data_IF_173602966446
#
_entry.id   IF_173602966446
#
_cell.length_a   1.000
_cell.length_b   1.000
_cell.length_c   1.000
_cell.angle_alpha   90.00
_cell.angle_beta   90.00
_cell.angle_gamma   90.00
#
_symmetry.space_group_name_H-M   'P 1'
#
loop_
_entity.id
_entity.type
_entity.pdbx_description
1 polymer ?
#
# COMPACT_ATOMS: atom_id res chain seq x y z
N UNK A 1 -66.27 7.51 51.04
CA UNK A 1 -64.85 6.84 51.08
C UNK A 1 -63.72 7.41 51.72
N UNK A 2 -63.59 8.38 52.63
CA UNK A 2 -62.28 8.50 52.80
C UNK A 2 -61.65 7.83 54.19
N UNK A 3 -62.49 6.85 54.97
CA UNK A 3 -61.73 5.92 56.08
C UNK A 3 -61.35 4.56 55.85
N UNK A 4 -60.85 4.04 54.64
CA UNK A 4 -60.19 3.29 54.20
C UNK A 4 -58.56 3.42 54.92
N UNK A 5 -57.64 4.88 54.00
CA UNK A 5 -56.95 4.85 53.63
C UNK A 5 -56.01 4.99 55.03
N UNK A 6 -56.94 5.55 56.52
CA UNK A 6 -56.83 5.46 57.97
C UNK A 6 -56.40 4.26 58.58
N UNK A 7 -57.03 3.13 58.25
CA UNK A 7 -56.41 1.92 58.63
C UNK A 7 -55.73 0.79 58.03
N UNK A 8 -54.93 1.19 56.54
CA UNK A 8 -53.81 0.87 56.45
C UNK A 8 -52.38 0.77 56.91
N UNK A 9 -52.15 1.61 58.00
CA UNK A 9 -50.87 1.33 58.80
C UNK A 9 -50.65 0.46 59.81
N UNK A 10 -52.01 0.26 60.17
CA UNK A 10 -51.93 -0.60 61.20
C UNK A 10 -52.20 -2.28 61.47
N UNK A 11 -51.46 -2.53 59.98
CA UNK A 11 -51.46 -4.07 60.18
C UNK A 11 -49.71 -4.19 59.58
N UNK A 12 -49.31 -5.31 60.35
CA UNK A 12 -47.87 -5.78 60.72
C UNK A 12 -47.45 -6.24 58.94
N UNK A 13 -48.98 -6.44 58.26
CA UNK A 13 -48.20 -7.33 56.70
C UNK A 13 -48.03 -6.18 55.84
N UNK A 14 -48.65 -5.07 55.93
CA UNK A 14 -48.37 -3.84 55.52
C UNK A 14 -47.23 -3.07 55.47
N UNK A 15 -47.20 -3.32 56.86
CA UNK A 15 -45.36 -2.56 57.39
C UNK A 15 -44.55 -3.47 56.72
N UNK A 16 -44.68 -4.88 56.69
CA UNK A 16 -43.66 -6.33 55.85
C UNK A 16 -43.90 -5.71 54.48
N UNK A 17 -44.04 -5.31 53.65
CA UNK A 17 -44.28 -4.87 52.48
C UNK A 17 -44.81 -3.55 52.03
N UNK A 18 -44.32 -2.86 52.69
CA UNK A 18 -43.15 -1.43 52.57
C UNK A 18 -41.94 -1.58 52.89
N UNK A 19 -41.46 -2.20 53.40
CA UNK A 19 -40.05 -2.54 54.09
C UNK A 19 -39.52 -3.02 52.75
N UNK A 20 -40.11 -4.43 52.45
CA UNK A 20 -39.67 -5.05 51.12
C UNK A 20 -39.50 -4.70 49.92
N UNK A 21 -40.71 -3.27 49.73
CA UNK A 21 -40.45 -2.61 48.56
C UNK A 21 -39.00 -1.52 48.87
N UNK A 22 -39.01 -1.18 50.13
CA UNK A 22 -37.86 -0.07 50.18
C UNK A 22 -36.42 -0.43 50.21
N UNK A 23 -36.54 -2.16 50.66
CA UNK A 23 -35.60 -3.14 50.69
C UNK A 23 -35.01 -3.25 49.13
N UNK A 24 -35.92 -4.14 48.53
CA UNK A 24 -35.99 -3.79 47.19
C UNK A 24 -35.69 -2.43 46.14
N UNK A 25 -36.22 -1.36 46.43
CA UNK A 25 -35.64 -0.26 45.93
C UNK A 25 -34.03 0.21 46.37
N UNK A 26 -33.42 -0.10 47.48
CA UNK A 26 -32.50 0.31 48.29
C UNK A 26 -31.19 -1.19 47.41
N UNK A 27 -31.58 -1.95 47.22
CA UNK A 27 -30.75 -3.25 46.18
C UNK A 27 -30.71 -2.74 45.18
N UNK A 28 -31.67 -1.99 44.51
CA UNK A 28 -31.91 -1.71 42.61
C UNK A 28 -30.95 -0.65 42.65
N UNK A 29 -31.26 0.23 43.63
CA UNK A 29 -30.52 1.53 43.77
C UNK A 29 -28.79 1.20 43.54
N UNK A 30 -28.46 0.51 45.00
CA UNK A 30 -27.10 0.40 45.43
C UNK A 30 -26.58 -0.53 43.95
N UNK A 31 -27.22 -1.40 43.26
CA UNK A 31 -26.93 -2.22 41.87
C UNK A 31 -26.63 -0.95 40.82
N UNK A 32 -27.67 -0.11 40.64
CA UNK A 32 -27.27 0.88 39.60
C UNK A 32 -26.48 1.63 39.64
N UNK A 33 -26.01 1.99 41.22
CA UNK A 33 -24.73 3.07 41.74
C UNK A 33 -23.44 2.23 41.59
N UNK A 34 -23.21 0.58 41.62
CA UNK A 34 -22.33 -0.05 41.66
C UNK A 34 -22.34 -0.12 39.92
N UNK A 35 -23.05 -0.54 39.14
CA UNK A 35 -22.57 -0.20 38.05
C UNK A 35 -22.18 0.96 37.15
N UNK A 36 -22.77 1.89 37.85
CA UNK A 36 -22.40 3.38 37.06
C UNK A 36 -21.20 3.39 37.53
N UNK A 37 -20.68 3.59 38.69
CA UNK A 37 -18.99 3.47 39.45
C UNK A 37 -17.81 2.12 38.57
N UNK A 38 -18.65 1.19 37.85
CA UNK A 38 -18.00 0.08 37.95
C UNK A 38 -17.52 0.20 36.10
N UNK A 39 -18.46 1.21 35.77
CA UNK A 39 -18.63 0.78 34.03
C UNK A 39 -17.56 2.42 33.44
N UNK A 40 -17.32 3.04 34.67
CA UNK A 40 -16.23 4.74 34.10
C UNK A 40 -17.20 5.36 33.02
N UNK A 41 -18.30 5.47 32.91
CA UNK A 41 -19.04 5.94 31.83
C UNK A 41 -18.64 7.75 31.47
N UNK A 42 -17.41 8.30 31.78
CA UNK A 42 -17.21 9.87 31.76
C UNK A 42 -16.27 10.22 31.05
N UNK A 43 -14.50 9.42 30.82
CA UNK A 43 -13.66 9.56 30.61
C UNK A 43 -13.66 9.18 29.06
N UNK A 44 -14.79 10.08 27.89
CA UNK A 44 -13.89 10.14 26.55
C UNK A 44 -12.76 11.57 26.64
N UNK A 45 -11.84 10.52 25.76
CA UNK A 45 -10.82 11.88 25.25
C UNK A 45 -11.13 11.86 23.89
N UNK A 46 -10.83 13.16 23.59
CA UNK A 46 -10.72 13.95 22.08
C UNK A 46 -9.72 13.48 21.50
N UNK A 47 -9.82 13.23 20.30
CA UNK A 47 -8.78 12.54 18.91
C UNK A 47 -7.88 13.88 18.81
N UNK A 48 -6.69 14.31 18.98
CA UNK A 48 -5.72 15.50 18.59
C UNK A 48 -5.85 15.35 17.24
N UNK A 49 -6.09 16.50 16.31
CA UNK A 49 -5.76 17.15 15.08
C UNK A 49 -4.16 16.82 14.92
N UNK A 50 -3.82 15.78 14.14
CA UNK A 50 -2.05 15.49 13.87
C UNK A 50 -1.94 15.04 12.22
N UNK A 51 -2.98 15.54 11.45
CA UNK A 51 -2.69 15.79 10.11
C UNK A 51 -1.68 16.66 9.35
N UNK A 52 -0.73 16.46 8.77
CA UNK A 52 0.20 16.79 8.25
C UNK A 52 1.21 16.95 9.30
N UNK A 53 1.23 16.76 10.42
CA UNK A 53 2.18 16.60 11.08
C UNK A 53 3.17 15.40 11.14
N UNK A 54 4.61 15.30 11.74
CA UNK A 54 5.40 13.89 11.82
C UNK A 54 4.86 12.76 12.68
N UNK A 55 5.40 11.95 12.32
CA UNK A 55 4.87 10.51 13.42
C UNK A 55 5.53 10.62 14.85
N UNK A 56 6.38 11.44 15.10
CA UNK A 56 7.03 11.77 16.59
C UNK A 56 6.80 12.74 16.94
N UNK A 57 6.44 13.81 16.37
CA UNK A 57 5.40 15.00 16.65
C UNK A 57 3.82 14.43 17.13
N UNK A 58 3.45 13.56 16.54
CA UNK A 58 1.94 12.63 16.79
C UNK A 58 2.20 12.20 17.95
N UNK A 59 3.13 10.95 17.92
CA UNK A 59 3.22 10.22 19.28
C UNK A 59 3.08 11.08 20.54
N UNK A 60 3.76 12.24 20.30
CA UNK A 60 3.87 13.50 21.59
C UNK A 60 1.96 13.91 22.03
N UNK A 61 1.78 13.87 21.02
CA UNK A 61 0.18 14.58 21.13
C UNK A 61 -0.73 13.18 21.73
N UNK A 62 -0.52 11.96 21.01
CA UNK A 62 -1.68 10.78 21.62
C UNK A 62 -0.95 10.61 22.89
N UNK A 63 0.17 10.64 22.95
CA UNK A 63 0.71 10.02 24.20
C UNK A 63 -0.24 11.37 25.37
N UNK A 64 0.50 12.72 25.59
CA UNK A 64 -0.27 13.46 26.05
C UNK A 64 -1.94 13.48 26.26
N UNK A 65 -2.58 13.23 25.47
CA UNK A 65 -4.16 12.41 25.30
C UNK A 65 -4.04 11.03 25.61
N UNK A 66 -2.99 10.07 26.31
CA UNK A 66 -3.79 8.92 27.22
C UNK A 66 -4.09 8.32 26.10
N UNK A 67 -3.69 8.43 24.24
CA UNK A 67 -4.23 7.19 22.96
C UNK A 67 -3.04 6.58 22.91
N UNK A 68 -3.03 5.00 22.38
CA UNK A 68 -2.61 4.45 21.60
C UNK A 68 -2.47 5.07 19.56
N UNK A 69 -1.22 5.11 19.89
CA UNK A 69 -0.93 4.93 17.92
C UNK A 69 -0.70 3.44 16.96
N UNK A 70 -1.38 3.15 16.04
CA UNK A 70 -0.62 2.22 15.07
C UNK A 70 -0.50 2.69 13.65
N UNK A 71 0.71 2.38 12.66
CA UNK A 71 0.74 2.68 11.40
C UNK A 71 0.01 1.16 10.63
N UNK A 72 -1.06 1.74 10.17
CA UNK A 72 -1.43 0.94 9.02
C UNK A 72 -1.39 0.33 7.67
N UNK A 73 -1.23 2.14 6.98
CA UNK A 73 -0.88 2.29 6.30
C UNK A 73 -0.12 3.31 5.44
N UNK A 74 0.70 3.13 4.12
CA UNK A 74 1.16 4.10 3.51
C UNK A 74 0.24 4.72 2.39
N UNK A 75 0.19 5.96 2.61
CA UNK A 75 -0.49 6.61 1.21
C UNK A 75 0.72 7.32 0.12
N UNK A 76 1.09 7.27 -1.11
CA UNK A 76 1.36 7.98 -1.98
C UNK A 76 0.74 9.26 -2.36
N UNK A 77 0.91 10.48 -1.70
CA UNK A 77 0.77 11.52 -2.21
C UNK A 77 1.10 12.71 -2.51
N UNK A 78 1.41 13.62 -3.68
CA UNK A 78 2.25 14.72 -3.57
C UNK A 78 2.33 15.78 -2.89
N UNK A 79 0.63 16.26 -2.17
CA UNK A 79 0.51 17.53 -1.62
C UNK A 79 1.07 17.21 -0.46
N UNK A 80 1.24 16.36 0.59
CA UNK A 80 1.78 16.45 1.77
C UNK A 80 3.30 15.86 1.80
N UNK A 81 4.01 16.30 2.95
CA UNK A 81 5.18 16.06 3.43
C UNK A 81 5.45 14.45 2.93
N UNK A 82 6.05 13.68 3.33
CA UNK A 82 7.12 12.47 3.04
C UNK A 82 7.10 12.39 4.40
N UNK A 83 6.74 10.84 5.22
CA UNK A 83 6.41 10.67 6.83
C UNK A 83 5.22 11.19 7.45
N UNK A 84 4.53 12.28 6.68
CA UNK A 84 3.36 13.43 7.44
C UNK A 84 2.62 12.37 7.54
N UNK A 85 1.46 12.88 8.46
CA UNK A 85 0.23 11.56 8.91
C UNK A 85 -0.72 12.40 7.66
N UNK A 86 -1.32 11.44 6.76
CA UNK A 86 -2.36 11.53 6.00
C UNK A 86 -3.80 11.26 6.60
N UNK A 87 -3.86 9.95 6.70
CA UNK A 87 -5.38 10.29 7.55
C UNK A 87 -5.13 9.30 8.89
N UNK A 88 -6.65 9.26 9.83
CA UNK A 88 -6.40 9.01 11.45
C UNK A 88 -8.12 8.45 11.02
N UNK A 89 -8.24 7.19 11.78
CA UNK A 89 -9.30 6.48 12.04
C UNK A 89 -8.90 6.46 13.70
N UNK A 90 -10.12 6.57 14.45
CA UNK A 90 -11.42 7.26 14.25
C UNK A 90 -11.09 9.01 13.76
N UNK A 91 -11.50 9.77 13.73
CA UNK A 91 -11.59 11.04 12.77
C UNK A 91 -10.93 12.00 13.87
N UNK A 92 -10.19 12.85 13.46
CA UNK A 92 -9.60 14.20 14.81
C UNK A 92 -11.25 14.88 15.14
N UNK A 93 -11.29 15.04 16.46
CA UNK A 93 -12.32 15.52 17.03
C UNK A 93 -13.53 14.16 17.41
N UNK A 94 -12.86 13.53 17.47
CA UNK A 94 -14.08 11.96 17.62
C UNK A 94 -13.82 11.83 19.15
N UNK A 95 -15.01 11.52 19.99
CA UNK A 95 -14.82 11.09 21.48
C UNK A 95 -14.28 9.71 21.29
N UNK A 96 -13.19 9.74 22.04
CA UNK A 96 -13.01 7.74 22.43
C UNK A 96 -12.85 7.55 23.55
N UNK A 97 -12.91 6.08 23.90
CA UNK A 97 -12.32 5.73 25.37
C UNK A 97 -10.48 6.19 25.06
N UNK A 98 -10.34 5.91 26.78
CA UNK A 98 -9.14 6.44 26.94
C UNK A 98 -8.44 4.90 26.43
N UNK A 99 -6.75 4.66 25.94
CA UNK A 99 -6.30 4.00 25.78
C UNK A 99 -6.33 3.25 24.15
N UNK A 100 -7.21 3.82 23.80
CA UNK A 100 -7.74 3.28 22.28
C UNK A 100 -6.32 3.86 21.16
N UNK A 101 -6.54 2.89 20.27
CA UNK A 101 -5.50 2.52 19.28
C UNK A 101 -6.10 3.24 18.37
N UNK A 102 -5.38 4.35 17.90
CA UNK A 102 -5.95 5.40 16.89
C UNK A 102 -4.72 4.64 15.23
N UNK A 103 -5.80 4.64 14.13
CA UNK A 103 -4.94 4.10 13.49
C UNK A 103 -4.71 5.04 11.97
N UNK A 104 -3.27 5.41 12.08
CA UNK A 104 -2.47 6.34 11.18
C UNK A 104 -2.27 5.80 9.77
N UNK A 105 -2.25 6.49 8.68
CA UNK A 105 -1.77 6.63 7.53
C UNK A 105 -0.93 7.84 7.64
N UNK A 106 0.44 6.94 7.05
CA UNK A 106 1.58 8.23 6.85
C UNK A 106 1.49 8.05 5.31
N UNK A 107 2.25 9.74 4.72
CA UNK A 107 2.61 9.94 3.33
C UNK A 107 3.98 9.02 3.23
N UNK A 108 3.88 8.14 2.04
CA UNK A 108 4.83 6.80 2.02
C UNK A 108 6.59 7.97 1.48
N UNK A 109 7.41 7.39 2.56
CA UNK A 109 8.85 8.00 1.67
C UNK A 109 9.36 8.04 0.56
N UNK A 110 8.88 6.87 -0.36
CA UNK A 110 9.22 6.43 -1.70
C UNK A 110 8.12 6.03 -2.73
N UNK A 111 8.22 6.95 -3.65
CA UNK A 111 7.44 6.75 -4.58
C UNK A 111 6.65 5.15 -4.69
N UNK A 112 5.70 4.80 -5.31
CA UNK A 112 4.91 3.85 -5.67
C UNK A 112 6.37 3.19 -6.58
N UNK A 113 6.29 1.53 -6.17
CA UNK A 113 7.51 0.84 -6.85
C UNK A 113 6.86 -0.63 -7.39
N UNK A 114 7.15 -0.45 -8.32
CA UNK A 114 6.77 -1.98 -9.23
C UNK A 114 7.31 -2.78 -9.38
N UNK A 115 7.21 -4.30 -9.89
CA UNK A 115 8.58 -4.77 -10.29
C UNK A 115 8.78 -4.80 -11.88
N UNK A 116 9.87 -4.52 -12.38
CA UNK A 116 10.27 -4.47 -13.78
C UNK A 116 10.26 -5.78 -13.86
N UNK A 117 9.08 -5.96 -15.36
CA UNK A 117 8.77 -7.30 -16.03
C UNK A 117 10.12 -7.93 -16.87
N UNK A 118 10.18 -8.96 -17.44
CA UNK A 118 10.49 -9.60 -18.08
C UNK A 118 10.58 -8.56 -19.50
N UNK A 119 11.75 -8.21 -20.20
CA UNK A 119 11.05 -7.33 -21.33
C UNK A 119 12.11 -7.59 -22.47
N UNK A 120 13.17 -8.81 -22.27
CA UNK A 120 14.13 -9.52 -22.96
C UNK A 120 13.11 -10.48 -24.07
N UNK A 121 13.44 -10.34 -25.36
CA UNK A 121 13.07 -10.97 -26.81
C UNK A 121 12.16 -10.14 -26.86
N UNK A 122 10.87 -8.58 -26.57
CA UNK A 122 10.19 -8.61 -27.00
C UNK A 122 10.46 -7.45 -27.67
N UNK A 123 9.74 -6.92 -28.71
CA UNK A 123 10.01 -5.93 -29.42
C UNK A 123 9.93 -4.56 -28.86
N UNK A 124 10.46 -3.45 -29.30
CA UNK A 124 10.13 -2.24 -28.56
C UNK A 124 9.29 -1.67 -27.81
N UNK A 125 7.92 -2.21 -28.92
CA UNK A 125 6.66 -0.99 -29.18
C UNK A 125 5.88 -2.33 -28.24
N UNK A 126 6.36 -3.53 -27.86
CA UNK A 126 5.31 -3.83 -26.75
C UNK A 126 6.65 -4.25 -25.15
N UNK A 127 7.94 -3.80 -25.26
CA UNK A 127 8.09 -3.92 -23.94
C UNK A 127 7.84 -2.43 -23.57
N UNK A 128 8.45 -1.62 -24.31
CA UNK A 128 7.32 0.31 -24.34
C UNK A 128 6.49 -0.17 -23.19
N UNK A 129 5.01 -0.44 -24.30
CA UNK A 129 3.54 -0.42 -23.73
C UNK A 129 3.72 -1.31 -22.50
N UNK A 130 4.63 -2.50 -22.02
CA UNK A 130 4.38 -3.54 -20.77
C UNK A 130 5.11 -2.58 -19.92
N UNK A 131 5.90 -1.87 -19.83
CA UNK A 131 6.72 -0.44 -18.87
C UNK A 131 5.63 0.41 -18.47
N UNK A 132 4.82 0.93 -19.67
CA UNK A 132 3.94 1.63 -19.29
C UNK A 132 2.57 1.44 -18.85
N UNK A 133 2.05 0.41 -18.99
CA UNK A 133 0.94 -0.34 -18.41
C UNK A 133 0.95 -0.67 -16.92
N UNK A 134 2.63 -1.15 -16.52
CA UNK A 134 2.59 -0.97 -14.98
C UNK A 134 2.74 0.43 -14.53
N UNK A 135 2.80 1.32 -15.10
CA UNK A 135 2.70 2.57 -14.31
C UNK A 135 4.03 3.05 -14.37
N UNK A 136 5.12 2.64 -15.27
CA UNK A 136 6.31 3.93 -15.56
C UNK A 136 6.06 4.76 -16.66
N UNK A 137 6.31 5.94 -16.43
CA UNK A 137 6.10 7.13 -16.88
C UNK A 137 7.25 7.33 -17.67
N UNK A 138 8.00 7.36 -17.11
CA UNK A 138 9.98 7.84 -17.59
C UNK A 138 10.36 6.81 -18.57
N UNK A 139 10.09 6.21 -19.40
CA UNK A 139 10.93 5.35 -20.36
C UNK A 139 11.58 5.98 -21.27
N UNK A 140 13.02 5.90 -21.76
CA UNK A 140 13.79 6.35 -22.88
C UNK A 140 14.25 5.17 -23.38
N UNK A 141 14.70 5.28 -24.88
CA UNK A 141 15.20 3.95 -25.41
C UNK A 141 16.44 4.21 -25.91
N UNK A 142 17.43 3.22 -25.64
CA UNK A 142 19.12 3.83 -26.40
C UNK A 142 19.26 2.27 -27.07
N UNK A 143 19.71 2.63 -28.25
CA UNK A 143 19.51 1.91 -29.68
C UNK A 143 21.48 1.55 -29.08
N UNK A 144 21.99 0.03 -29.47
CA UNK A 144 23.13 -0.85 -28.97
C UNK A 144 23.39 -1.87 -29.79
N UNK A 145 24.45 -1.73 -30.44
CA UNK A 145 24.64 -2.83 -31.96
C UNK A 145 24.32 -3.99 -31.26
N UNK A 146 23.85 -4.73 -32.17
CA UNK A 146 23.22 -6.31 -32.17
C UNK A 146 22.30 -6.82 -33.24
N UNK A 147 22.48 -8.17 -33.10
CA UNK A 147 22.14 -8.93 -34.08
C UNK A 147 20.41 -8.47 -34.71
N UNK A 148 19.34 -8.22 -34.13
CA UNK A 148 17.89 -8.05 -34.24
C UNK A 148 17.65 -6.21 -34.34
N UNK A 149 16.83 -6.22 -35.40
CA UNK A 149 16.41 -4.87 -35.56
C UNK A 149 15.41 -5.16 -34.10
N UNK A 150 15.13 -3.70 -33.33
CA UNK A 150 14.26 -3.72 -32.59
C UNK A 150 13.68 -4.48 -31.60
N UNK A 151 14.87 -5.29 -31.40
CA UNK A 151 15.03 -6.21 -30.51
C UNK A 151 15.02 -5.90 -28.85
N UNK A 152 14.44 -5.99 -27.68
CA UNK A 152 14.61 -5.19 -26.42
C UNK A 152 15.53 -6.36 -25.75
N UNK A 153 16.76 -6.00 -25.04
CA UNK A 153 17.58 -6.61 -24.77
C UNK A 153 17.37 -6.40 -23.20
N UNK A 154 17.05 -5.38 -22.36
CA UNK A 154 16.57 -5.17 -21.29
C UNK A 154 16.40 -3.40 -20.60
N UNK A 155 16.42 -3.57 -19.71
CA UNK A 155 15.96 -2.26 -18.94
C UNK A 155 17.12 -1.72 -17.95
N UNK A 156 17.59 -0.38 -17.73
CA UNK A 156 18.71 -0.42 -17.40
C UNK A 156 18.58 0.88 -16.29
N UNK A 157 18.77 1.45 -15.26
CA UNK A 157 18.52 2.17 -14.54
C UNK A 157 19.82 3.06 -13.64
N UNK A 158 20.52 4.04 -14.42
CA UNK A 158 21.75 4.68 -14.15
C UNK A 158 22.91 3.88 -14.33
N UNK A 159 23.16 3.51 -15.45
CA UNK A 159 24.38 2.71 -15.62
C UNK A 159 23.95 1.46 -15.13
N UNK A 160 22.88 0.76 -14.04
CA UNK A 160 22.69 -0.41 -13.86
C UNK A 160 21.49 -0.88 -14.68
N UNK A 161 21.80 -2.66 -15.33
CA UNK A 161 20.65 -3.28 -15.53
C UNK A 161 19.75 -3.83 -14.47
N UNK A 162 18.69 -3.79 -15.03
CA UNK A 162 17.69 -4.36 -14.10
C UNK A 162 16.90 -5.48 -14.40
N UNK A 163 16.87 -6.80 -13.43
CA UNK A 163 16.22 -7.77 -14.15
C UNK A 163 15.05 -7.75 -13.48
N UNK A 164 14.63 -8.78 -13.99
CA UNK A 164 13.19 -8.97 -13.96
C UNK A 164 12.57 -9.56 -12.17
N UNK A 165 11.51 -8.76 -11.99
CA UNK A 165 11.09 -8.70 -10.63
C UNK A 165 11.73 -7.78 -9.53
N UNK A 166 12.89 -7.10 -9.91
CA UNK A 166 13.28 -6.16 -9.36
C UNK A 166 12.32 -5.03 -8.73
N UNK A 167 11.97 -4.51 -7.75
CA UNK A 167 11.29 -3.61 -7.36
C UNK A 167 11.97 -2.04 -7.87
N UNK A 168 11.33 -1.50 -8.35
CA UNK A 168 11.86 0.10 -9.16
C UNK A 168 10.96 1.35 -8.54
N UNK A 169 10.92 2.28 -8.77
CA UNK A 169 9.68 3.54 -8.15
C UNK A 169 9.35 3.93 -9.72
N UNK A 170 7.80 3.90 -10.29
CA UNK A 170 8.07 4.12 -11.08
C UNK A 170 7.78 5.78 -11.62
N UNK A 171 8.15 6.68 -11.00
CA UNK A 171 9.01 7.29 -11.69
C UNK A 171 10.80 7.50 -11.76
N UNK A 172 11.25 6.54 -11.70
CA UNK A 172 12.42 6.46 -12.09
C UNK A 172 12.88 6.88 -13.21
N UNK A 173 13.71 7.07 -14.07
CA UNK A 173 13.81 7.33 -15.19
C UNK A 173 14.50 5.76 -15.11
N UNK A 174 13.91 5.33 -16.40
CA UNK A 174 14.35 3.83 -17.16
C UNK A 174 14.99 4.48 -18.81
N UNK A 175 15.54 3.55 -19.08
CA UNK A 175 16.11 3.40 -20.11
C UNK A 175 16.51 1.80 -20.63
N UNK A 176 14.97 1.53 -21.88
CA UNK A 176 15.08 0.54 -22.72
C UNK A 176 16.14 0.41 -23.53
N UNK A 177 16.68 -0.76 -23.48
CA UNK A 177 17.79 -1.01 -24.65
C UNK A 177 17.23 -2.05 -25.22
N UNK A 178 17.35 -1.59 -26.70
CA UNK A 178 17.09 -2.03 -27.95
C UNK A 178 18.60 -2.06 -28.80
N UNK A 179 18.21 -3.11 -29.71
CA UNK A 179 19.26 -3.91 -30.35
C UNK A 179 18.90 -2.97 -32.22
N UNK A 180 20.23 -2.32 -32.44
CA UNK A 180 19.60 -1.92 -33.80
C UNK A 180 19.79 -2.54 -35.02
N UNK A 181 20.33 -3.98 -35.05
CA UNK A 181 20.33 -4.86 -36.24
C UNK A 181 21.67 -4.44 -36.66
N UNK A 182 22.57 -4.15 -36.08
CA UNK A 182 23.92 -3.73 -37.10
C UNK A 182 25.27 -4.42 -36.85
N UNK A 183 24.55 -5.20 -35.51
CA UNK A 183 25.60 -6.45 -35.00
C UNK A 183 26.29 -7.58 -35.71
N UNK A 184 25.76 -7.62 -36.57
CA UNK A 184 25.91 -8.85 -37.90
C UNK A 184 26.73 -8.43 -38.79
N UNK A 185 28.34 -8.99 -39.03
CA UNK A 185 29.21 -8.95 -39.80
C UNK A 185 28.47 -9.25 -41.14
N UNK A 186 28.53 -8.76 -42.00
CA UNK A 186 27.57 -10.54 -43.39
C UNK A 186 28.66 -10.67 -43.62
N UNK A 187 28.73 -12.05 -43.31
CA UNK A 187 28.83 -13.19 -43.67
C UNK A 187 28.22 -13.53 -44.22
N UNK A 188 27.76 -13.23 -45.59
CA UNK A 188 26.43 -14.01 -45.89
C UNK A 188 27.17 -15.13 -46.90
N UNK A 189 26.55 -16.06 -46.35
CA UNK A 189 26.86 -18.01 -46.65
C UNK A 189 26.51 -18.11 -48.30
N UNK A 190 25.47 -16.83 -48.83
CA UNK A 190 24.99 -17.16 -50.01
C UNK A 190 26.12 -16.37 -51.30
N UNK A 191 27.43 -15.83 -50.70
CA UNK A 191 28.32 -15.16 -52.00
C UNK A 191 28.56 -16.78 -52.56
N UNK A 192 28.14 -17.08 -53.52
CA UNK A 192 27.90 -18.02 -54.73
C UNK A 192 29.19 -17.58 -55.96
N UNK A 193 30.64 -17.44 -55.12
CA UNK A 193 31.39 -17.09 -56.18
C UNK A 193 31.37 -18.96 -56.63
N UNK A 194 31.20 -18.77 -57.85
CA UNK A 194 30.54 -20.10 -58.44
C UNK A 194 32.47 -20.56 -58.52
N UNK A 195 32.57 -22.01 -58.07
CA UNK A 195 33.72 -22.51 -58.30
C UNK A 195 34.13 -22.76 -59.58
N UNK A 196 35.62 -22.41 -59.99
CA UNK A 196 36.23 -22.37 -61.24
C UNK A 196 35.57 -23.72 -62.03
N UNK A 197 35.38 -23.42 -63.42
CA UNK A 197 34.42 -24.55 -64.09
C UNK A 197 36.41 -25.17 -64.13
N UNK A 198 36.45 -26.23 -63.77
CA UNK A 198 37.49 -26.96 -64.49
C UNK A 198 37.01 -27.23 -65.48
N UNK A 199 37.40 -26.95 -67.11
CA UNK A 199 36.89 -27.59 -68.48
C UNK A 199 38.60 -28.71 -68.51
N UNK A 200 37.39 -29.76 -68.39
CA UNK A 200 38.00 -31.27 -68.72
C UNK A 200 38.37 -31.11 -70.38
N UNK A 201 39.75 -30.67 -70.42
CA UNK A 201 40.11 -30.82 -71.73
C UNK A 201 40.54 -32.27 -72.29
N UNK A 202 38.64 -32.89 -72.59
CA UNK A 202 38.96 -34.06 -73.33
C UNK A 202 39.59 -34.39 -74.88
N UNK A 203 41.04 -34.58 -74.28
CA UNK A 203 41.93 -35.11 -75.35
C UNK A 203 42.03 -36.68 -75.47
N UNK A 204 40.80 -37.20 -75.73
CA UNK A 204 40.92 -38.70 -75.96
C UNK A 204 41.30 -38.69 -77.39
N UNK A 205 42.29 -38.84 -77.82
CA UNK A 205 42.72 -39.06 -79.00
C UNK A 205 42.78 -40.51 -79.52
N UNK A 206 41.35 -39.97 -80.60
CA UNK A 206 41.05 -41.58 -80.95
C UNK A 206 42.07 -42.18 -82.27
N UNK A 207 43.00 -42.85 -82.09
CA UNK A 207 43.79 -43.25 -83.02
C UNK A 207 44.76 -44.84 -82.50
#
# INVERSE_FOLDING_TARGET
MKNFAHKLPKNPFIIHLFLMAVVSCAVVFGVLKWLDIYTHHNEAVEVPDVKGLSVDEAAVLFQKSGLRYNLIDSVSSKDVAPGAIVEIVPHAGSKVKEGRIIFVAINAFTSQQAGIPAVEDLSVRQAYALLKTLGFNAVQTKYVPGNYRDLAIGVELYGRMLYAGERVALNAPLLLIVSDGQGGVAIDSTDLSDPPVELLNNEETWF
#
